data_IF_997905489439
#
_entry.id   IF_997905489439
#
_cell.length_a   1.000
_cell.length_b   1.000
_cell.length_c   1.000
_cell.angle_alpha   90.00
_cell.angle_beta   90.00
_cell.angle_gamma   90.00
#
_symmetry.space_group_name_H-M   'P 1'
#
loop_
_entity.id
_entity.type
_entity.pdbx_description
1 polymer ?
#
# COMPACT_ATOMS: atom_id res chain seq x y z
N UNK A 1 38.89 20.23 -53.04
CA UNK A 1 38.51 21.42 -52.35
C UNK A 1 37.17 21.15 -51.13
N UNK A 2 37.60 20.99 -50.20
CA UNK A 2 36.76 21.11 -49.14
C UNK A 2 35.89 22.55 -48.93
N UNK A 3 34.35 22.36 -49.39
CA UNK A 3 33.74 23.38 -49.02
C UNK A 3 33.44 23.76 -47.43
N UNK A 4 34.14 24.70 -47.18
CA UNK A 4 33.90 25.23 -45.70
C UNK A 4 32.54 26.53 -45.55
N UNK A 5 31.97 26.14 -44.46
CA UNK A 5 30.98 27.55 -44.14
C UNK A 5 31.74 28.40 -43.05
N UNK A 6 31.65 29.63 -43.61
CA UNK A 6 32.34 30.85 -42.67
C UNK A 6 31.29 31.63 -42.08
N UNK A 7 31.42 31.75 -40.76
CA UNK A 7 30.76 32.54 -39.91
C UNK A 7 31.76 34.13 -39.69
N UNK A 8 31.03 35.08 -39.86
CA UNK A 8 31.44 36.20 -39.57
C UNK A 8 30.97 37.15 -38.62
N UNK A 9 31.26 37.58 -37.06
CA UNK A 9 31.28 38.18 -36.29
C UNK A 9 31.95 39.12 -36.52
N UNK A 10 30.98 40.56 -36.37
CA UNK A 10 31.05 41.85 -36.07
C UNK A 10 30.96 42.33 -35.13
N UNK A 11 31.89 43.06 -34.27
CA UNK A 11 30.92 43.37 -33.17
C UNK A 11 31.48 45.33 -33.31
N UNK A 12 30.20 46.05 -32.40
CA UNK A 12 30.00 47.58 -32.73
C UNK A 12 31.17 48.03 -32.05
N UNK A 13 31.97 48.40 -32.62
CA UNK A 13 33.81 49.50 -32.41
C UNK A 13 34.71 48.04 -32.59
N UNK A 14 34.74 47.12 -33.07
CA UNK A 14 36.10 46.50 -33.33
C UNK A 14 36.35 46.68 -34.91
N UNK A 15 37.58 46.95 -35.45
CA UNK A 15 37.85 46.94 -36.99
C UNK A 15 38.06 45.98 -37.41
N UNK A 16 38.33 44.82 -36.53
CA UNK A 16 38.81 43.75 -36.74
C UNK A 16 37.62 42.12 -36.85
N UNK A 17 37.00 41.94 -37.69
CA UNK A 17 36.09 41.01 -38.14
C UNK A 17 36.73 39.29 -37.81
N UNK A 18 35.78 38.78 -36.95
CA UNK A 18 35.97 37.25 -36.22
C UNK A 18 35.82 36.51 -37.17
N UNK A 19 36.18 35.61 -37.83
CA UNK A 19 35.61 34.73 -39.24
C UNK A 19 36.12 33.02 -38.33
N UNK A 20 35.15 32.61 -37.93
CA UNK A 20 35.33 31.01 -37.80
C UNK A 20 34.88 30.03 -39.31
N UNK A 21 35.76 29.33 -39.49
CA UNK A 21 35.23 28.44 -40.59
C UNK A 21 35.40 27.15 -40.01
N UNK A 22 33.80 26.50 -40.66
CA UNK A 22 33.85 24.90 -40.17
C UNK A 22 33.59 24.45 -41.71
N UNK A 23 33.93 23.20 -41.09
CA UNK A 23 33.84 21.99 -42.48
C UNK A 23 32.26 22.20 -42.90
N UNK A 24 32.05 21.60 -44.18
CA UNK A 24 30.85 21.06 -44.47
C UNK A 24 29.90 19.62 -43.71
N UNK A 25 31.07 19.27 -43.47
CA UNK A 25 30.44 17.65 -43.02
C UNK A 25 30.82 17.99 -41.41
N UNK A 26 31.53 18.52 -40.46
CA UNK A 26 31.76 18.74 -39.31
C UNK A 26 30.23 19.50 -38.91
N UNK A 27 30.19 20.58 -39.78
CA UNK A 27 28.43 21.04 -39.78
C UNK A 27 27.43 19.98 -39.81
N UNK A 28 27.62 19.46 -40.87
CA UNK A 28 26.18 18.95 -41.01
C UNK A 28 26.02 17.58 -39.82
N UNK A 29 27.31 16.88 -39.14
CA UNK A 29 27.49 16.34 -38.01
C UNK A 29 26.59 17.17 -37.07
N UNK A 30 27.01 18.16 -36.50
CA UNK A 30 26.45 18.76 -35.43
C UNK A 30 25.07 18.87 -35.96
N UNK A 31 24.69 19.50 -37.03
CA UNK A 31 22.77 19.35 -37.51
C UNK A 31 21.97 18.35 -36.70
N UNK A 32 22.84 16.88 -37.64
CA UNK A 32 22.57 15.66 -36.96
C UNK A 32 21.86 15.31 -35.43
N UNK A 33 23.67 15.54 -35.19
CA UNK A 33 23.49 15.30 -33.41
C UNK A 33 22.39 16.04 -32.93
N UNK A 34 22.11 17.63 -32.92
CA UNK A 34 21.13 18.16 -32.97
C UNK A 34 19.90 17.56 -32.86
N UNK A 35 19.53 17.50 -34.00
CA UNK A 35 18.19 16.68 -34.39
C UNK A 35 17.95 15.53 -33.62
N UNK A 36 18.88 14.56 -33.58
CA UNK A 36 19.11 13.51 -32.84
C UNK A 36 18.69 13.92 -30.96
N UNK A 37 19.08 14.70 -30.40
CA UNK A 37 19.22 14.98 -28.93
C UNK A 37 17.76 15.64 -29.18
N UNK A 38 17.12 16.04 -30.03
CA UNK A 38 15.45 17.23 -30.38
C UNK A 38 14.59 15.55 -29.93
N UNK A 39 14.74 14.64 -31.23
CA UNK A 39 14.10 13.70 -30.87
C UNK A 39 14.17 12.62 -29.66
N UNK A 40 15.22 12.47 -29.02
CA UNK A 40 15.35 11.79 -28.16
C UNK A 40 14.46 12.91 -26.67
N UNK A 41 14.52 13.99 -26.72
CA UNK A 41 13.97 14.74 -25.60
C UNK A 41 12.51 14.68 -25.54
N UNK A 42 12.32 14.16 -27.11
CA UNK A 42 10.40 14.58 -27.41
C UNK A 42 9.88 12.69 -26.76
N UNK A 43 11.19 11.96 -27.46
CA UNK A 43 10.67 10.69 -26.64
C UNK A 43 10.60 9.79 -25.32
N UNK A 44 11.31 10.80 -24.52
CA UNK A 44 11.64 11.16 -23.06
C UNK A 44 10.74 11.54 -22.58
N UNK A 45 10.09 12.72 -22.71
CA UNK A 45 8.89 13.61 -22.74
C UNK A 45 7.56 12.61 -22.91
N UNK A 46 7.50 11.96 -23.86
CA UNK A 46 6.29 11.44 -24.13
C UNK A 46 6.65 9.64 -23.48
N UNK A 47 7.55 9.81 -23.04
CA UNK A 47 7.52 8.21 -22.20
C UNK A 47 6.59 8.82 -20.77
N UNK A 48 7.15 9.75 -20.25
CA UNK A 48 7.33 10.07 -18.76
C UNK A 48 6.20 10.88 -18.25
N UNK A 49 4.75 11.78 -19.47
CA UNK A 49 4.53 12.33 -19.39
C UNK A 49 3.10 11.19 -18.63
N UNK A 50 2.36 9.95 -19.59
CA UNK A 50 1.38 9.06 -18.80
C UNK A 50 2.34 8.65 -17.36
N UNK A 51 3.39 8.34 -17.50
CA UNK A 51 3.59 7.70 -16.22
C UNK A 51 3.77 8.26 -15.23
N UNK A 52 3.55 9.99 -14.90
CA UNK A 52 3.26 11.11 -13.71
C UNK A 52 2.18 10.92 -13.47
N UNK A 53 1.39 11.29 -14.87
CA UNK A 53 -0.61 11.15 -14.73
C UNK A 53 -0.80 10.07 -14.09
N UNK A 54 -0.69 8.91 -14.14
CA UNK A 54 -0.87 7.47 -13.20
C UNK A 54 -0.19 7.73 -11.96
N UNK A 55 0.59 7.94 -11.54
CA UNK A 55 1.42 8.45 -10.60
C UNK A 55 0.19 9.19 -9.77
N UNK A 56 -0.12 10.03 -10.15
CA UNK A 56 -0.56 11.38 -9.56
C UNK A 56 -2.23 10.60 -9.44
N UNK A 57 -2.80 9.90 -10.05
CA UNK A 57 -4.54 9.06 -10.19
C UNK A 57 -4.46 7.93 -9.28
N UNK A 58 -3.84 7.69 -9.25
CA UNK A 58 -3.42 6.05 -8.23
C UNK A 58 -3.14 7.20 -6.35
N UNK A 59 -2.40 8.15 -6.71
CA UNK A 59 -2.30 8.90 -5.33
C UNK A 59 -3.41 9.82 -4.74
N UNK A 60 -3.77 10.36 -5.44
CA UNK A 60 -5.37 10.71 -5.22
C UNK A 60 -6.38 9.73 -4.88
N UNK A 61 -6.75 8.95 -5.66
CA UNK A 61 -7.54 7.42 -5.23
C UNK A 61 -7.41 6.53 -4.31
N UNK A 62 -5.95 7.04 -3.18
CA UNK A 62 -5.33 6.35 -2.07
C UNK A 62 -5.66 7.63 -0.87
N UNK A 63 -5.32 8.77 -1.20
CA UNK A 63 -5.83 9.96 -0.06
C UNK A 63 -7.67 9.74 0.17
N UNK A 64 -7.83 9.47 -1.30
CA UNK A 64 -9.69 9.07 -0.79
C UNK A 64 -9.77 8.06 0.34
N UNK A 65 -9.50 7.11 -0.08
CA UNK A 65 -9.80 5.91 0.49
C UNK A 65 -9.41 6.07 2.11
N UNK A 66 -8.13 6.76 2.10
CA UNK A 66 -7.51 7.16 3.64
C UNK A 66 -8.66 7.66 4.30
N UNK A 67 -9.20 9.10 3.43
CA UNK A 67 -10.40 9.66 4.00
C UNK A 67 -12.17 9.44 4.18
N UNK A 68 -12.30 8.09 3.56
CA UNK A 68 -12.92 7.46 3.68
C UNK A 68 -13.45 6.79 4.83
N UNK A 69 -12.02 5.74 5.06
CA UNK A 69 -11.04 4.64 6.11
C UNK A 69 -11.74 5.76 7.91
N UNK A 70 -11.23 6.63 7.80
CA UNK A 70 -10.83 7.68 9.22
C UNK A 70 -12.19 8.49 9.30
N UNK A 71 -13.45 8.39 7.91
CA UNK A 71 -14.59 8.81 8.48
C UNK A 71 -15.38 7.66 8.75
N UNK A 72 -15.09 6.60 8.01
CA UNK A 72 -15.90 5.47 8.90
C UNK A 72 -15.43 5.03 10.57
N UNK A 73 -14.58 5.35 10.85
CA UNK A 73 -13.75 5.07 11.94
C UNK A 73 -14.66 6.07 12.89
N UNK A 74 -14.26 7.55 12.38
CA UNK A 74 -15.18 8.39 13.49
C UNK A 74 -16.26 8.02 13.77
N UNK A 75 -17.26 7.74 12.86
CA UNK A 75 -18.49 6.75 12.68
C UNK A 75 -18.37 5.95 13.94
N UNK A 76 -17.55 4.70 13.70
CA UNK A 76 -17.94 3.87 14.56
C UNK A 76 -17.77 4.17 16.07
N UNK A 77 -16.90 5.19 15.98
CA UNK A 77 -16.56 5.73 16.94
C UNK A 77 -17.77 6.63 18.05
N UNK A 78 -18.42 6.93 17.18
CA UNK A 78 -19.98 7.48 17.38
C UNK A 78 -20.59 7.08 18.01
N UNK A 79 -20.54 6.13 17.02
CA UNK A 79 -22.08 4.97 17.64
C UNK A 79 -21.33 3.99 19.14
N UNK A 80 -20.20 4.04 19.05
CA UNK A 80 -20.02 3.30 20.15
C UNK A 80 -20.21 3.88 21.51
N UNK A 81 -19.83 5.62 21.22
CA UNK A 81 -20.16 6.59 22.18
C UNK A 81 -21.79 6.97 22.92
N UNK A 82 -22.55 6.79 21.62
CA UNK A 82 -23.85 6.53 21.43
C UNK A 82 -24.28 5.23 22.08
N UNK A 83 -23.88 3.97 22.42
CA UNK A 83 -24.49 3.13 22.90
C UNK A 83 -23.78 2.90 24.18
N UNK A 84 -22.58 3.57 24.26
CA UNK A 84 -22.30 3.33 26.08
C UNK A 84 -23.03 4.90 26.93
N UNK A 85 -23.82 5.95 26.17
CA UNK A 85 -24.46 6.73 26.34
C UNK A 85 -25.84 6.36 26.96
N UNK A 86 -26.07 5.50 25.86
CA UNK A 86 -27.14 4.80 25.98
C UNK A 86 -28.07 3.49 26.92
N UNK A 87 -26.54 3.22 27.60
CA UNK A 87 -26.41 2.29 28.31
C UNK A 87 -26.37 2.90 30.10
N UNK A 88 -25.98 4.11 29.61
CA UNK A 88 -26.00 4.56 31.18
C UNK A 88 -27.04 5.37 31.12
N UNK A 89 -27.52 5.70 30.31
CA UNK A 89 -29.16 6.62 30.75
C UNK A 89 -29.50 5.40 30.66
N UNK A 90 -29.82 4.04 30.69
CA UNK A 90 -30.75 2.60 30.64
C UNK A 90 -30.10 2.51 32.06
N UNK A 91 -29.34 2.59 32.92
CA UNK A 91 -28.79 2.13 34.02
C UNK A 91 -29.55 3.40 35.48
N UNK A 92 -29.14 4.94 34.84
CA UNK A 92 -29.96 5.82 35.64
C UNK A 92 -31.37 5.94 35.55
N UNK A 93 -31.96 5.39 35.00
CA UNK A 93 -33.44 5.35 34.78
C UNK A 93 -33.98 3.75 35.54
N UNK A 94 -33.51 2.96 35.36
CA UNK A 94 -33.50 1.90 36.21
C UNK A 94 -34.38 0.89 35.40
N UNK A 95 -34.26 0.80 34.05
CA UNK A 95 -34.58 -0.14 33.05
C UNK A 95 -34.12 -0.96 32.95
N UNK A 96 -34.82 -2.28 32.88
CA UNK A 96 -33.92 -3.53 33.16
C UNK A 96 -34.26 -3.93 31.99
N UNK A 97 -33.27 -3.76 30.76
CA UNK A 97 -33.04 -4.11 29.44
C UNK A 97 -33.67 -5.63 28.77
N UNK A 98 -33.06 -6.40 30.09
CA UNK A 98 -33.07 -7.81 29.72
C UNK A 98 -34.15 -8.61 29.00
N UNK A 99 -35.09 -7.79 28.89
CA UNK A 99 -36.76 -8.09 28.36
C UNK A 99 -37.18 -7.64 27.17
N UNK A 100 -35.98 -6.61 26.08
CA UNK A 100 -36.08 -6.23 25.01
C UNK A 100 -35.66 -6.44 23.65
N UNK A 101 -34.69 -7.23 24.20
CA UNK A 101 -33.11 -7.37 23.20
C UNK A 101 -33.60 -8.70 22.18
N UNK A 102 -34.78 -9.09 22.00
CA UNK A 102 -35.27 -10.30 21.71
C UNK A 102 -35.23 -10.13 20.04
N UNK A 103 -34.61 -9.36 19.14
CA UNK A 103 -34.90 -9.05 17.67
C UNK A 103 -33.00 -8.96 17.04
N UNK A 104 -32.03 -8.66 17.65
CA UNK A 104 -31.00 -8.33 17.28
C UNK A 104 -29.90 -9.22 18.01
N UNK A 105 -30.27 -10.12 18.52
CA UNK A 105 -29.29 -11.28 19.12
C UNK A 105 -29.35 -12.44 18.23
N UNK A 106 -29.11 -12.06 17.11
CA UNK A 106 -29.07 -13.75 16.38
C UNK A 106 -27.89 -13.53 15.60
N UNK A 107 -26.92 -12.46 15.58
CA UNK A 107 -25.47 -12.66 15.41
C UNK A 107 -24.77 -12.88 16.39
N UNK A 108 -25.13 -12.27 17.74
CA UNK A 108 -24.40 -12.76 18.54
C UNK A 108 -24.12 -14.40 19.04
N UNK A 109 -25.83 -14.34 19.15
CA UNK A 109 -25.86 -15.81 19.22
C UNK A 109 -25.53 -16.92 18.73
N UNK A 110 -25.52 -16.59 17.25
CA UNK A 110 -24.77 -17.95 16.63
C UNK A 110 -23.06 -17.79 16.89
N UNK A 111 -22.84 -16.47 17.34
CA UNK A 111 -21.50 -16.85 17.77
C UNK A 111 -21.04 -17.18 18.87
N UNK A 112 -22.06 -17.55 19.81
CA UNK A 112 -22.10 -17.97 21.18
C UNK A 112 -22.27 -19.37 20.64
N UNK A 113 -23.05 -19.75 20.40
CA UNK A 113 -23.34 -21.30 19.74
C UNK A 113 -22.52 -22.13 18.89
N UNK A 114 -21.60 -21.12 18.07
CA UNK A 114 -20.43 -21.93 17.47
C UNK A 114 -18.93 -22.34 18.52
N UNK A 115 -19.09 -21.83 20.04
CA UNK A 115 -18.24 -21.69 21.04
C UNK A 115 -17.17 -21.19 20.46
N UNK A 116 -17.35 -20.25 20.19
CA UNK A 116 -15.74 -19.37 20.01
C UNK A 116 -15.52 -18.54 21.14
N UNK A 117 -14.83 -18.67 21.84
CA UNK A 117 -14.44 -17.87 22.74
C UNK A 117 -14.06 -15.88 22.39
N UNK A 118 -14.29 -15.27 23.01
CA UNK A 118 -14.49 -14.22 22.64
C UNK A 118 -12.35 -13.89 22.71
N UNK A 119 -11.80 -14.78 23.47
CA UNK A 119 -10.43 -14.43 23.18
C UNK A 119 -9.96 -15.19 21.69
N UNK A 120 -10.51 -16.16 21.42
CA UNK A 120 -9.76 -16.76 20.15
C UNK A 120 -9.78 -15.51 19.08
N UNK A 121 -10.93 -14.89 18.63
CA UNK A 121 -11.01 -13.63 18.16
C UNK A 121 -9.80 -12.24 17.94
N UNK A 122 -9.02 -12.42 19.33
CA UNK A 122 -7.97 -11.83 19.42
C UNK A 122 -6.77 -12.00 18.59
N UNK A 123 -6.07 -11.12 18.51
CA UNK A 123 -5.13 -11.84 17.34
C UNK A 123 -3.70 -11.60 18.42
N UNK A 124 -3.44 -13.09 18.43
CA UNK A 124 -2.50 -13.06 19.72
C UNK A 124 -1.47 -14.10 19.47
N UNK A 125 -1.34 -15.12 17.99
CA UNK A 125 -0.47 -16.12 17.50
C UNK A 125 0.37 -15.42 16.70
N UNK A 126 1.61 -15.85 16.93
CA UNK A 126 2.65 -15.23 16.13
C UNK A 126 2.32 -15.85 14.68
N UNK A 127 2.20 -15.58 13.78
CA UNK A 127 2.06 -15.46 12.56
C UNK A 127 3.09 -16.09 12.05
N UNK A 128 4.15 -15.86 12.05
CA UNK A 128 5.47 -16.57 11.62
C UNK A 128 6.62 -15.87 12.41
N UNK A 129 7.62 -17.22 12.79
CA UNK A 129 8.74 -17.18 13.97
C UNK A 129 9.85 -16.94 12.89
N UNK A 130 10.42 -15.81 12.93
CA UNK A 130 11.66 -15.19 12.01
C UNK A 130 11.93 -14.07 12.59
N UNK A 131 13.44 -13.45 11.93
CA UNK A 131 13.92 -12.06 12.21
C UNK A 131 12.90 -11.18 11.82
N UNK A 132 12.65 -10.24 13.27
CA UNK A 132 12.00 -8.82 12.94
C UNK A 132 13.07 -7.56 12.12
N UNK A 133 13.20 -7.44 10.76
CA UNK A 133 13.82 -6.45 9.90
C UNK A 133 13.49 -5.36 10.27
N UNK A 134 12.07 -4.73 10.30
CA UNK A 134 11.85 -3.72 10.34
C UNK A 134 10.21 -3.21 10.69
N UNK A 135 10.22 -2.64 11.86
CA UNK A 135 9.19 -2.43 13.18
C UNK A 135 8.23 -1.57 12.21
N UNK A 136 6.98 -1.05 13.17
CA UNK A 136 6.28 -0.42 12.41
C UNK A 136 6.80 0.90 12.95
N UNK A 137 6.39 2.27 11.86
CA UNK A 137 6.79 3.49 11.59
C UNK A 137 6.44 4.23 11.26
N UNK A 138 5.88 5.53 11.54
CA UNK A 138 5.43 6.76 11.42
C UNK A 138 5.66 8.08 11.31
N UNK A 139 6.64 8.63 10.39
CA UNK A 139 6.60 9.93 10.14
C UNK A 139 5.59 10.77 9.57
N UNK A 140 5.80 11.95 10.78
CA UNK A 140 4.34 13.20 10.22
C UNK A 140 5.07 13.60 9.17
N UNK A 141 6.62 13.91 9.13
CA UNK A 141 7.45 14.48 8.00
C UNK A 141 7.53 14.04 6.58
N UNK A 142 7.63 12.46 6.88
CA UNK A 142 8.26 12.02 5.83
C UNK A 142 7.34 10.58 5.76
N UNK A 143 5.80 10.93 4.78
CA UNK A 143 5.29 10.30 4.79
C UNK A 143 5.66 8.62 3.63
N UNK A 144 6.73 8.90 2.88
CA UNK A 144 7.12 7.73 2.53
C UNK A 144 8.04 6.90 2.83
N UNK A 145 8.39 6.92 3.91
CA UNK A 145 9.11 6.06 5.03
C UNK A 145 7.79 5.33 5.64
N UNK A 146 6.99 5.41 5.74
CA UNK A 146 5.69 4.97 7.14
C UNK A 146 5.95 3.73 6.40
N UNK A 147 5.33 2.62 7.52
CA UNK A 147 5.82 1.29 7.91
C UNK A 147 4.72 0.89 8.88
N UNK A 148 3.10 0.81 8.27
CA UNK A 148 2.18 0.38 8.95
C UNK A 148 2.21 -1.16 9.76
N UNK A 149 3.26 -1.89 9.52
CA UNK A 149 2.94 -2.74 10.11
C UNK A 149 4.64 -3.83 10.49
N UNK A 150 4.79 -4.87 10.41
CA UNK A 150 6.39 -5.06 11.18
C UNK A 150 6.55 -6.32 9.57
N UNK A 151 8.22 -6.44 9.60
CA UNK A 151 8.83 -7.02 8.65
C UNK A 151 9.28 -8.22 9.24
N UNK A 152 9.24 -9.45 9.17
CA UNK A 152 10.02 -10.73 9.53
C UNK A 152 10.25 -11.59 8.45
N UNK A 153 11.58 -11.40 8.46
CA UNK A 153 12.60 -12.22 7.35
C UNK A 153 12.50 -13.89 7.67
N UNK A 154 12.48 -14.61 6.97
CA UNK A 154 12.61 -16.28 7.12
C UNK A 154 13.10 -16.67 5.64
N UNK A 155 12.95 -18.27 5.55
CA UNK A 155 12.84 -18.79 4.75
C UNK A 155 11.62 -18.79 3.57
N UNK A 156 12.26 -18.68 2.06
CA UNK A 156 11.13 -18.71 1.38
C UNK A 156 10.44 -20.19 1.48
N UNK A 157 8.94 -19.31 1.09
CA UNK A 157 7.92 -21.28 1.43
C UNK A 157 7.90 -21.59 3.01
N UNK A 158 7.98 -21.00 3.79
CA UNK A 158 7.89 -21.26 5.35
C UNK A 158 6.47 -20.80 5.34
N UNK A 159 5.74 -21.53 6.25
CA UNK A 159 3.92 -21.57 6.66
C UNK A 159 3.91 -20.32 7.52
N UNK A 160 2.78 -19.76 6.77
CA UNK A 160 2.64 -18.55 7.82
C UNK A 160 1.00 -18.92 8.03
N UNK A 161 0.80 -18.45 9.24
CA UNK A 161 -0.60 -18.82 10.15
C UNK A 161 -1.54 -17.46 10.69
N UNK A 162 -2.76 -17.89 10.60
CA UNK A 162 -3.69 -16.73 11.09
C UNK A 162 -3.24 -16.04 12.95
N UNK A 163 -3.40 -15.29 13.05
CA UNK A 163 -3.30 -14.70 14.44
C UNK A 163 -4.32 -14.94 15.02
N UNK A 164 -5.60 -14.86 14.76
CA UNK A 164 -7.08 -15.24 15.50
C UNK A 164 -7.72 -16.12 14.63
N UNK A 165 -8.74 -16.49 15.50
CA UNK A 165 -9.96 -16.97 14.55
C UNK A 165 -10.72 -15.67 13.37
N UNK A 166 -11.33 -16.10 12.61
CA UNK A 166 -11.87 -14.86 11.69
C UNK A 166 -12.24 -15.19 10.51
N UNK A 167 -12.95 -14.41 9.67
CA UNK A 167 -12.88 -14.60 8.00
C UNK A 167 -12.22 -13.59 7.26
N UNK A 168 -11.93 -14.59 5.99
CA UNK A 168 -11.09 -14.00 5.28
C UNK A 168 -11.88 -12.76 3.77
N UNK A 169 -11.48 -11.62 4.55
CA UNK A 169 -12.00 -10.50 3.42
C UNK A 169 -11.25 -10.38 2.41
N UNK A 170 -10.33 -10.37 2.08
CA UNK A 170 -9.89 -10.91 1.16
C UNK A 170 -8.56 -11.57 1.15
N UNK A 171 -8.31 -12.17 -0.57
CA UNK A 171 -7.30 -12.87 -1.06
C UNK A 171 -6.81 -12.80 -1.98
N UNK A 172 -5.39 -12.56 -2.41
CA UNK A 172 -5.22 -11.73 -3.57
C UNK A 172 -4.04 -10.88 -4.15
N UNK A 173 -3.58 -10.18 -5.03
CA UNK A 173 -2.54 -9.96 -5.37
C UNK A 173 -2.46 -8.29 -5.82
N UNK A 174 -0.98 -7.58 -5.46
CA UNK A 174 -1.40 -6.03 -5.75
C UNK A 174 0.24 -6.04 -6.59
N UNK A 175 0.50 -5.09 -6.92
CA UNK A 175 2.44 -4.55 -7.46
C UNK A 175 2.71 -4.35 -5.94
N UNK A 176 2.35 -3.19 -4.55
CA UNK A 176 2.88 -3.15 -3.97
C UNK A 176 2.93 -4.65 -2.87
N UNK A 177 2.22 -5.33 -2.47
CA UNK A 177 2.27 -5.95 -1.30
C UNK A 177 2.65 -7.42 -2.09
N UNK A 178 2.30 -7.62 -3.64
CA UNK A 178 2.34 -9.37 -4.00
C UNK A 178 1.17 -9.96 -3.60
N UNK A 179 1.51 -11.11 -3.70
CA UNK A 179 -0.02 -12.06 -3.20
C UNK A 179 0.19 -11.64 -1.46
N UNK A 180 -0.92 -11.01 -0.97
CA UNK A 180 -1.46 -10.93 0.41
C UNK A 180 -2.37 -11.23 0.63
N UNK A 181 -3.03 -11.58 2.19
CA UNK A 181 -4.52 -11.90 2.45
C UNK A 181 -5.01 -10.74 4.03
N UNK A 182 -6.34 -10.36 4.05
CA UNK A 182 -6.32 -9.89 4.90
C UNK A 182 -7.77 -10.84 5.53
N UNK A 183 -7.76 -10.75 6.98
CA UNK A 183 -8.56 -11.13 7.90
C UNK A 183 -9.47 -10.22 8.29
N UNK A 184 -10.61 -10.36 8.74
CA UNK A 184 -11.16 -10.11 9.31
C UNK A 184 -11.90 -10.83 10.98
N UNK A 185 -11.28 -10.44 12.05
CA UNK A 185 -11.64 -11.45 13.44
C UNK A 185 -12.65 -10.85 13.80
N UNK A 186 -13.18 -9.87 13.84
CA UNK A 186 -14.67 -8.98 14.74
C UNK A 186 -13.83 -8.32 15.78
N UNK A 187 -14.74 -7.81 16.23
CA UNK A 187 -14.38 -6.21 17.00
C UNK A 187 -13.22 -5.51 16.58
N UNK A 188 -13.59 -4.87 15.42
CA UNK A 188 -12.72 -4.48 14.46
C UNK A 188 -11.11 -4.40 14.55
N UNK A 189 -11.10 -6.05 14.48
CA UNK A 189 -9.48 -6.37 14.76
C UNK A 189 -9.64 -6.79 12.91
N UNK A 190 -8.70 -6.28 12.19
CA UNK A 190 -7.94 -7.27 11.18
C UNK A 190 -7.21 -7.53 11.20
N UNK A 191 -6.09 -8.51 10.37
CA UNK A 191 -4.86 -8.50 10.04
C UNK A 191 -4.49 -8.61 8.55
N UNK A 192 -3.54 -8.45 8.21
CA UNK A 192 -3.20 -8.19 6.97
C UNK A 192 -1.38 -9.47 6.71
N UNK A 193 -1.71 -9.53 5.89
CA UNK A 193 -0.29 -10.69 5.55
C UNK A 193 0.12 -10.53 4.30
N UNK A 194 1.24 -9.51 3.91
CA UNK A 194 1.74 -9.39 2.56
C UNK A 194 3.36 -10.03 2.18
N UNK A 195 3.17 -9.92 1.28
CA UNK A 195 4.86 -10.73 0.06
C UNK A 195 4.68 -11.91 0.10
N UNK A 196 3.89 -12.68 0.44
CA UNK A 196 3.02 -14.09 0.36
C UNK A 196 3.82 -15.00 -1.17
N UNK A 197 4.47 -16.13 -0.91
CA UNK A 197 4.78 -17.09 -2.43
C UNK A 197 3.60 -16.84 -2.90
N UNK A 198 2.43 -17.68 -2.10
CA UNK A 198 1.41 -18.40 -2.42
C UNK A 198 0.39 -18.20 -1.62
N UNK A 199 -0.95 -17.60 -1.50
CA UNK A 199 -2.24 -17.50 -0.47
C UNK A 199 -2.79 -19.31 -0.65
N UNK A 200 -3.04 -19.60 0.39
CA UNK A 200 -3.64 -21.11 0.44
C UNK A 200 -4.82 -20.94 0.84
N UNK A 201 -5.85 -19.85 1.12
CA UNK A 201 -6.91 -19.45 1.54
C UNK A 201 -7.88 -18.46 0.57
N UNK A 202 -8.94 -18.62 0.53
CA UNK A 202 -9.48 -17.56 -0.36
C UNK A 202 -10.44 -16.78 0.59
N UNK A 203 -10.99 -15.66 -0.56
CA UNK A 203 -11.97 -14.72 0.44
C UNK A 203 -13.56 -15.87 0.93
N UNK A 204 -13.51 -15.14 2.05
CA UNK A 204 -14.84 -16.10 2.76
C UNK A 204 -14.73 -16.97 3.15
N UNK A 205 -13.21 -17.82 3.43
CA UNK A 205 -13.36 -18.86 4.12
C UNK A 205 -12.96 -18.66 5.65
N UNK A 206 -13.60 -18.89 6.73
CA UNK A 206 -13.33 -19.08 8.08
C UNK A 206 -11.94 -19.94 8.66
N UNK A 207 -11.22 -19.11 9.09
CA UNK A 207 -9.97 -19.62 9.46
C UNK A 207 -10.01 -19.67 11.21
N UNK A 208 -9.33 -20.41 11.60
CA UNK A 208 -8.88 -20.72 13.11
C UNK A 208 -7.59 -20.23 13.25
N UNK A 209 -7.36 -20.12 14.75
CA UNK A 209 -6.29 -19.47 15.04
C UNK A 209 -5.08 -20.38 14.96
N UNK A 210 -4.05 -20.09 14.07
CA UNK A 210 -2.82 -21.11 14.25
C UNK A 210 -2.92 -21.46 12.89
N UNK A 211 -4.09 -21.71 12.17
CA UNK A 211 -4.07 -22.59 10.74
C UNK A 211 -3.09 -21.82 9.67
N UNK A 212 -2.78 -22.76 8.49
CA UNK A 212 -2.02 -22.66 7.77
C UNK A 212 -2.59 -21.57 6.82
N UNK A 213 -2.30 -20.34 6.65
CA UNK A 213 -2.64 -19.42 5.34
C UNK A 213 -2.38 -19.41 4.12
N UNK A 214 -1.08 -18.93 4.45
CA UNK A 214 -0.10 -18.44 3.31
C UNK A 214 1.20 -19.41 3.55
N UNK A 215 2.30 -19.46 2.57
CA UNK A 215 3.24 -19.35 2.84
C UNK A 215 4.35 -18.16 2.34
N UNK A 216 5.78 -18.20 3.19
CA UNK A 216 5.97 -16.84 3.00
C UNK A 216 6.93 -16.90 1.75
N UNK A 217 6.94 -15.59 1.31
CA UNK A 217 7.81 -15.32 0.07
C UNK A 217 8.42 -14.03 -0.77
N UNK A 218 8.62 -13.65 -1.67
CA UNK A 218 9.29 -12.41 -1.61
C UNK A 218 8.40 -11.79 -3.19
N UNK A 219 7.63 -11.40 -3.02
CA UNK A 219 6.27 -11.17 -3.91
C UNK A 219 5.83 -9.37 -3.91
N UNK A 220 6.08 -8.74 -5.32
CA UNK A 220 5.50 -7.10 -4.78
C UNK A 220 6.52 -6.44 -4.46
N UNK A 221 6.39 -5.53 -3.72
CA UNK A 221 7.53 -4.39 -4.00
C UNK A 221 8.34 -5.14 -2.29
N UNK A 222 9.68 -5.57 -2.80
CA UNK A 222 10.42 -6.09 -1.70
C UNK A 222 11.71 -6.27 -1.77
N UNK A 223 12.57 -6.42 -1.00
CA UNK A 223 13.80 -6.78 -0.99
C UNK A 223 14.73 -7.79 -0.68
N UNK A 224 13.58 -8.76 -0.18
CA UNK A 224 14.41 -9.87 -0.17
C UNK A 224 13.04 -10.98 0.63
N UNK A 225 12.77 -12.05 0.85
CA UNK A 225 12.10 -13.11 1.71
C UNK A 225 11.52 -12.15 2.98
N UNK A 226 10.09 -12.12 3.04
CA UNK A 226 9.80 -11.68 4.63
C UNK A 226 8.29 -11.75 4.56
N UNK A 227 7.94 -11.88 5.64
CA UNK A 227 6.27 -11.62 5.83
C UNK A 227 6.05 -10.28 6.08
N UNK A 228 5.49 -9.35 5.63
CA UNK A 228 4.82 -8.14 5.79
C UNK A 228 3.67 -8.03 7.05
N UNK A 229 3.16 -8.62 8.06
CA UNK A 229 2.42 -8.05 8.67
C UNK A 229 1.88 -7.16 9.89
N UNK A 230 0.08 -6.31 9.58
CA UNK A 230 -0.53 -5.48 10.01
C UNK A 230 -1.44 -6.16 11.12
#
# INVERSE_FOLDING_TARGET
MDKKYSVVVMTEGDDHPKTFSISKNLFKSIVVMVIVLIVSSIGFYIYIIPKYHSFEKISGEHEQLINERMKIASLLNDLKNMREMNNYFQQALGIDVDKFEDSNDTVSAEFEEMGVSYFSNVPSYTPFSGFVTRGFQQDLDRYEEDHFGIDVAGPEGSGIHSAAYGQVVFSGWTNYFGNYIIIFHGNDYFTFYGHNMRNLIERGQIVERGNLIALLGNTGKTTGPHLHFE
#
